data_IF_347565081410
#
_entry.id   IF_347565081410
#
_cell.length_a   1.000
_cell.length_b   1.000
_cell.length_c   1.000
_cell.angle_alpha   90.00
_cell.angle_beta   90.00
_cell.angle_gamma   90.00
#
_symmetry.space_group_name_H-M   'P 1'
#
loop_
_entity.id
_entity.type
_entity.pdbx_description
1 polymer ?
#
# COMPACT_ATOMS: atom_id res chain seq x y z
N UNK A 1 -9.35 -6.77 -9.19
CA UNK A 1 -8.59 -7.12 -8.35
C UNK A 1 -8.10 -8.66 -7.91
N UNK A 2 -6.84 -9.04 -7.72
CA UNK A 2 -6.40 -10.13 -6.94
C UNK A 2 -5.66 -9.69 -5.75
N UNK A 3 -5.68 -10.65 -5.08
CA UNK A 3 -4.91 -10.45 -3.39
C UNK A 3 -4.44 -11.81 -3.49
N UNK A 4 -3.21 -11.70 -2.58
CA UNK A 4 -2.26 -12.77 -1.94
C UNK A 4 -3.24 -13.25 -0.90
N UNK A 5 -2.97 -14.52 -0.48
CA UNK A 5 -3.47 -15.18 0.87
C UNK A 5 -2.96 -13.87 1.73
N UNK A 6 -2.05 -13.50 1.81
CA UNK A 6 -1.74 -12.85 3.13
C UNK A 6 -2.74 -11.07 3.32
N UNK A 7 -2.77 -10.71 1.53
CA UNK A 7 -3.29 -9.20 1.77
C UNK A 7 -5.24 -9.59 2.21
N UNK A 8 -5.77 -10.61 1.72
CA UNK A 8 -6.94 -11.03 1.99
C UNK A 8 -7.26 -10.98 3.45
N UNK A 9 -6.00 -11.99 4.12
CA UNK A 9 -6.37 -12.14 5.92
C UNK A 9 -6.36 -10.63 5.99
N UNK A 10 -5.11 -9.91 5.62
CA UNK A 10 -5.07 -8.63 6.82
C UNK A 10 -6.37 -7.51 6.60
N UNK A 11 -6.21 -7.48 5.03
CA UNK A 11 -7.30 -6.88 4.74
C UNK A 11 -8.72 -7.24 6.11
N UNK A 12 -9.41 -8.30 5.74
CA UNK A 12 -10.08 -9.03 6.55
C UNK A 12 -10.16 -8.70 8.18
N UNK A 13 -8.92 -8.99 8.95
CA UNK A 13 -8.59 -8.72 9.97
C UNK A 13 -8.76 -7.19 10.84
N UNK A 14 -8.39 -6.21 9.49
CA UNK A 14 -8.38 -4.80 9.62
C UNK A 14 -9.54 -3.95 9.55
N UNK A 15 -10.73 -4.80 9.02
CA UNK A 15 -11.69 -4.01 8.18
C UNK A 15 -11.24 -3.17 7.40
N UNK A 16 -10.52 -3.47 6.57
CA UNK A 16 -9.63 -2.74 5.18
C UNK A 16 -10.63 -3.36 3.70
N UNK A 17 -11.47 -2.66 3.30
CA UNK A 17 -12.45 -2.86 2.80
C UNK A 17 -11.78 -2.56 0.89
N UNK A 18 -12.21 -3.48 0.51
CA UNK A 18 -12.04 -3.59 -1.27
C UNK A 18 -11.82 -1.73 -1.69
N UNK A 19 -13.21 -1.33 -1.71
CA UNK A 19 -13.05 0.41 -1.88
C UNK A 19 -12.08 0.78 -1.34
N UNK A 20 -11.73 0.95 -0.40
CA UNK A 20 -10.52 1.84 0.32
C UNK A 20 -9.12 1.54 -0.31
N UNK A 21 -9.51 0.29 -0.72
CA UNK A 21 -7.93 -0.27 -1.27
C UNK A 21 -7.65 0.47 -2.73
N UNK A 22 -9.16 0.69 -3.45
CA UNK A 22 -9.15 0.96 -4.71
C UNK A 22 -8.92 2.58 -4.88
N UNK A 23 -9.62 3.17 -3.64
CA UNK A 23 -9.30 4.30 -3.42
C UNK A 23 -7.71 4.59 -3.29
N UNK A 24 -6.69 4.00 -2.21
CA UNK A 24 -5.70 4.32 -2.07
C UNK A 24 -4.99 4.14 -3.47
N UNK A 25 -5.15 3.47 -4.35
CA UNK A 25 -4.42 2.92 -5.48
C UNK A 25 -4.85 4.36 -6.58
N UNK A 26 -6.04 4.32 -6.99
CA UNK A 26 -6.39 5.52 -7.57
C UNK A 26 -5.96 6.94 -7.17
N UNK A 27 -6.20 7.18 -6.04
CA UNK A 27 -6.23 8.78 -4.87
C UNK A 27 -5.02 8.46 -4.21
N UNK A 28 -4.38 7.86 -4.41
CA UNK A 28 -2.91 8.04 -3.42
C UNK A 28 -2.46 9.55 -2.57
N UNK A 29 -2.44 9.31 -1.25
CA UNK A 29 -1.80 10.37 -0.55
C UNK A 29 -0.37 10.62 -0.94
N UNK A 30 0.42 9.59 -1.31
CA UNK A 30 1.86 9.36 -1.84
C UNK A 30 1.93 7.96 -2.36
N UNK A 31 2.79 7.34 -3.33
CA UNK A 31 3.45 6.43 -3.84
C UNK A 31 5.00 6.51 -3.92
N UNK A 32 5.40 4.84 -3.78
CA UNK A 32 6.90 4.53 -3.80
C UNK A 32 6.40 3.26 -4.81
N UNK A 33 7.88 2.95 -5.20
CA UNK A 33 8.34 1.90 -6.03
C UNK A 33 9.35 1.22 -5.88
N UNK A 34 8.92 0.23 -4.96
CA UNK A 34 10.05 -0.97 -4.56
C UNK A 34 10.65 -1.50 -6.03
N UNK A 35 11.77 -1.31 -6.54
CA UNK A 35 12.83 -2.02 -7.45
C UNK A 35 13.29 -3.34 -7.05
N UNK A 36 13.29 -3.26 -5.40
CA UNK A 36 13.57 -4.98 -5.27
C UNK A 36 12.57 -5.89 -5.85
N UNK A 37 11.85 -5.60 -5.27
CA UNK A 37 9.97 -6.34 -5.40
C UNK A 37 9.58 -6.45 -6.63
N UNK A 38 9.37 -5.33 -7.56
CA UNK A 38 9.19 -4.77 -8.90
C UNK A 38 7.46 -3.98 -8.13
N UNK A 39 7.37 -4.04 -6.51
CA UNK A 39 5.82 -3.36 -6.00
C UNK A 39 5.34 -1.64 -6.13
N UNK A 40 4.38 -1.29 -5.80
CA UNK A 40 3.92 -0.03 -6.00
C UNK A 40 3.95 -0.20 -4.47
N UNK A 41 3.85 0.83 -3.87
CA UNK A 41 3.49 1.04 -2.30
C UNK A 41 2.58 2.66 -2.32
N UNK A 42 1.11 2.35 -2.45
CA UNK A 42 0.46 3.68 -2.51
C UNK A 42 0.36 3.57 -0.98
N UNK A 43 0.39 4.92 -0.33
CA UNK A 43 -0.39 5.61 0.76
C UNK A 43 -1.67 6.12 0.64
N UNK A 44 -2.76 6.06 1.67
CA UNK A 44 -3.87 6.62 1.57
C UNK A 44 -3.66 7.69 2.85
N UNK A 45 -4.06 8.66 3.41
CA UNK A 45 -4.44 9.54 5.01
C UNK A 45 -6.41 8.96 4.75
N UNK A 46 -6.10 8.65 6.45
CA UNK A 46 -7.20 7.96 6.66
C UNK A 46 -7.25 8.61 8.54
N UNK A 47 -7.96 9.54 8.42
CA UNK A 47 -8.87 10.56 10.13
C UNK A 47 -7.35 10.19 10.50
N UNK A 48 -6.17 10.92 10.45
CA UNK A 48 -5.23 10.44 11.29
C UNK A 48 -4.12 9.25 11.16
N UNK A 49 -4.56 8.26 10.45
CA UNK A 49 -3.96 7.29 9.85
C UNK A 49 -3.69 7.13 8.52
N UNK A 50 -2.77 6.32 8.35
CA UNK A 50 -2.53 5.88 6.93
C UNK A 50 -2.70 4.50 6.69
N UNK A 51 -3.50 4.12 5.50
CA UNK A 51 -3.74 2.38 4.58
C UNK A 51 -2.39 2.63 3.91
N UNK A 52 -1.54 1.64 4.27
CA UNK A 52 -0.66 1.39 3.36
C UNK A 52 -1.04 0.32 2.12
N UNK A 53 -0.87 0.06 0.80
CA UNK A 53 -1.41 -1.21 -0.14
C UNK A 53 -0.10 -1.32 -1.12
N UNK A 54 1.01 -2.53 -1.00
CA UNK A 54 1.92 -2.69 -1.75
C UNK A 54 0.96 -3.42 -2.98
N UNK A 55 1.26 -3.46 -3.79
CA UNK A 55 0.58 -3.96 -5.26
C UNK A 55 1.46 -4.01 -6.54
N UNK A 56 1.30 -4.97 -7.38
CA UNK A 56 1.88 -5.33 -8.55
C UNK A 56 1.02 -4.64 -9.75
N UNK A 57 1.14 -4.52 -10.98
CA UNK A 57 0.55 -4.43 -11.85
C UNK A 57 1.05 -5.29 -12.99
N UNK A 58 0.38 -6.31 -13.33
CA UNK A 58 1.18 -7.25 -14.56
C UNK A 58 -0.24 -7.35 -15.73
N UNK A 59 -0.06 -6.39 -16.50
CA UNK A 59 -0.86 -5.90 -17.61
C UNK A 59 -1.80 -5.30 -17.71
N UNK A 60 -3.44 -5.81 -17.81
CA UNK A 60 -4.73 -4.92 -16.91
C UNK A 60 -4.96 -5.14 -15.60
N UNK A 61 -4.37 -5.81 -14.69
CA UNK A 61 -5.03 -6.88 -13.73
C UNK A 61 -3.67 -6.23 -12.54
N UNK A 62 -4.39 -5.53 -10.97
CA UNK A 62 -4.11 -5.24 -10.04
C UNK A 62 -3.98 -6.26 -9.35
N UNK A 63 -2.50 -6.35 -9.08
CA UNK A 63 -2.65 -7.57 -7.38
C UNK A 63 -2.27 -7.03 -6.63
N UNK A 64 -2.65 -7.35 -5.54
CA UNK A 64 -2.76 -6.95 -3.72
C UNK A 64 -1.98 -7.70 -3.15
N UNK A 65 -0.76 -6.94 -2.52
CA UNK A 65 0.48 -8.22 -1.97
C UNK A 65 0.29 -8.23 -1.08
N UNK A 66 -0.30 -6.78 -0.40
CA UNK A 66 -0.36 -6.75 1.14
C UNK A 66 -1.12 -5.71 1.52
N UNK A 67 -1.90 -5.41 2.96
CA UNK A 67 -1.84 -4.01 2.99
C UNK A 67 -2.18 -4.00 4.59
N UNK A 68 -1.73 -2.55 5.20
CA UNK A 68 -1.44 -2.63 6.26
C UNK A 68 -2.22 -0.78 6.80
N UNK A 69 -2.64 -0.80 7.72
CA UNK A 69 -2.88 0.71 8.55
C UNK A 69 -1.79 0.74 9.76
N UNK A 70 -1.94 2.11 9.67
CA UNK A 70 -0.93 3.13 10.70
C UNK A 70 -0.89 3.86 11.20
N UNK A 71 -0.63 4.51 12.14
CA UNK A 71 -0.67 5.92 12.36
C UNK A 71 0.42 6.03 12.42
N UNK A 72 1.81 5.86 12.31
CA UNK A 72 3.38 6.38 11.81
C UNK A 72 3.79 6.04 10.66
N UNK A 73 2.94 6.16 9.50
CA UNK A 73 3.82 6.13 8.31
C UNK A 73 4.76 6.55 7.85
N UNK A 74 4.58 7.99 8.28
CA UNK A 74 5.67 9.09 8.17
C UNK A 74 7.04 8.53 8.56
N UNK A 75 7.13 7.85 9.54
CA UNK A 75 8.63 7.40 10.26
C UNK A 75 8.87 5.58 9.12
N UNK A 76 7.63 5.83 8.76
CA UNK A 76 8.34 4.00 8.14
C UNK A 76 8.84 5.16 6.53
N UNK A 77 8.55 5.75 6.32
CA UNK A 77 8.75 6.85 5.05
C UNK A 77 9.91 7.48 5.09
N UNK A 78 10.56 8.15 6.29
CA UNK A 78 11.09 9.05 6.46
C UNK A 78 12.78 8.26 6.94
N UNK A 79 12.77 6.71 6.98
CA UNK A 79 13.78 5.97 7.69
C UNK A 79 14.35 5.50 6.40
N UNK A 80 13.65 5.29 5.24
CA UNK A 80 14.24 5.12 4.01
C UNK A 80 15.40 6.02 3.98
N UNK A 81 16.95 5.77 3.75
CA UNK A 81 17.96 6.56 3.89
C UNK A 81 18.03 7.15 2.48
N UNK A 82 17.98 8.80 2.43
CA UNK A 82 18.02 9.03 1.51
C UNK A 82 19.32 9.00 0.44
N UNK A 83 19.32 8.51 -0.34
CA UNK A 83 20.01 8.56 -1.64
C UNK A 83 21.45 9.35 -1.96
N UNK A 84 22.11 9.43 -1.14
CA UNK A 84 22.96 10.87 -1.31
C UNK A 84 23.36 10.74 -2.66
N UNK A 85 23.16 11.84 -3.29
CA UNK A 85 23.78 12.35 -4.87
C UNK A 85 24.80 12.69 -5.13
#
# INVERSE_FOLDING_TARGET
>A
MKYTKQAKTRAAERGITEDMILEAILQPSQTYYDLSTGATIAFKKLNGKHLLVAYSREDKEIRIVTTFITSNAEEIIDRKPKSKT
#
